data_IF_627230701199
#
_entry.id   IF_627230701199
#
_cell.length_a   1.000
_cell.length_b   1.000
_cell.length_c   1.000
_cell.angle_alpha   90.00
_cell.angle_beta   90.00
_cell.angle_gamma   90.00
#
_symmetry.space_group_name_H-M   'P 1'
#
loop_
_entity.id
_entity.type
_entity.pdbx_description
1 polymer ?
#
# COMPACT_ATOMS: atom_id res chain seq x y z
N UNK A 1 -69.35 41.30 -31.67
CA UNK A 1 -68.11 41.45 -32.59
C UNK A 1 -66.90 41.38 -32.59
N UNK A 2 -66.77 39.78 -33.34
CA UNK A 2 -66.20 39.57 -34.08
C UNK A 2 -64.55 39.30 -33.65
N UNK A 3 -64.16 38.08 -34.06
CA UNK A 3 -62.76 37.51 -33.57
C UNK A 3 -62.35 37.70 -35.03
N UNK A 4 -61.33 37.89 -35.24
CA UNK A 4 -60.08 37.33 -36.08
C UNK A 4 -58.39 36.54 -35.48
N UNK A 5 -58.33 35.54 -35.29
CA UNK A 5 -57.59 35.09 -35.76
C UNK A 5 -56.12 35.75 -35.86
N UNK A 6 -55.18 34.87 -35.44
CA UNK A 6 -54.03 34.25 -35.85
C UNK A 6 -53.44 32.92 -34.84
N UNK A 7 -53.36 32.13 -36.31
CA UNK A 7 -52.77 30.75 -35.59
C UNK A 7 -51.26 30.41 -34.99
N UNK A 8 -51.46 30.26 -33.57
CA UNK A 8 -50.05 29.48 -33.17
C UNK A 8 -49.72 28.06 -33.37
N UNK A 9 -48.47 27.23 -33.65
CA UNK A 9 -48.53 26.03 -34.23
C UNK A 9 -48.16 24.97 -33.15
N UNK A 10 -48.96 23.81 -33.00
CA UNK A 10 -48.36 23.00 -32.57
C UNK A 10 -47.23 22.21 -32.28
N UNK A 11 -46.47 21.70 -31.82
CA UNK A 11 -45.40 20.85 -31.78
C UNK A 11 -44.36 21.13 -30.76
N UNK A 12 -44.07 19.84 -30.27
CA UNK A 12 -43.20 19.29 -29.72
C UNK A 12 -43.02 19.47 -28.02
N UNK A 13 -43.52 18.71 -26.99
CA UNK A 13 -42.72 17.16 -26.67
C UNK A 13 -41.62 17.58 -26.23
N UNK A 14 -41.55 17.60 -24.54
CA UNK A 14 -40.62 17.13 -23.75
C UNK A 14 -39.13 16.17 -24.27
N UNK A 15 -38.24 16.64 -24.39
CA UNK A 15 -36.68 16.12 -24.18
C UNK A 15 -35.74 16.44 -23.42
N UNK A 16 -36.07 16.51 -21.77
CA UNK A 16 -34.49 17.06 -20.84
C UNK A 16 -34.43 16.59 -19.98
N UNK A 17 -33.95 14.47 -20.23
CA UNK A 17 -33.85 13.28 -19.31
C UNK A 17 -32.98 12.85 -19.74
N UNK A 18 -32.11 13.27 -21.06
CA UNK A 18 -30.99 12.21 -21.48
C UNK A 18 -30.10 12.83 -21.59
N UNK A 19 -29.77 13.63 -20.74
CA UNK A 19 -28.09 14.29 -21.11
C UNK A 19 -27.27 13.81 -19.59
N UNK A 20 -28.10 13.21 -18.54
CA UNK A 20 -27.25 12.73 -17.68
C UNK A 20 -26.62 11.40 -17.79
N UNK A 21 -27.11 10.63 -18.32
CA UNK A 21 -26.77 9.14 -17.98
C UNK A 21 -24.89 9.10 -18.82
N UNK A 22 -23.95 10.21 -19.35
CA UNK A 22 -22.97 10.10 -19.75
C UNK A 22 -22.13 10.18 -19.19
N UNK A 23 -22.20 10.93 -18.17
CA UNK A 23 -20.99 12.00 -17.19
C UNK A 23 -20.53 10.81 -16.12
N UNK A 24 -21.37 9.86 -15.77
CA UNK A 24 -21.02 8.90 -14.68
C UNK A 24 -20.38 7.95 -15.41
N UNK A 25 -19.88 7.36 -16.47
CA UNK A 25 -18.91 6.40 -17.16
C UNK A 25 -17.30 7.06 -17.17
N UNK A 26 -16.55 8.00 -16.79
CA UNK A 26 -15.34 8.32 -16.75
C UNK A 26 -15.03 8.18 -15.29
N UNK A 27 -15.52 7.52 -13.93
CA UNK A 27 -14.97 7.04 -12.69
C UNK A 27 -14.81 5.71 -12.78
N UNK A 28 -14.26 5.07 -13.69
CA UNK A 28 -14.05 3.68 -13.98
C UNK A 28 -12.59 3.67 -13.62
N UNK A 29 -12.42 3.17 -12.05
CA UNK A 29 -11.86 2.27 -11.68
C UNK A 29 -10.20 2.54 -11.79
N UNK A 30 -9.78 3.18 -10.83
CA UNK A 30 -8.50 2.67 -10.29
C UNK A 30 -8.73 1.76 -9.53
N UNK A 31 -8.82 0.28 -9.76
CA UNK A 31 -8.86 -0.91 -9.05
C UNK A 31 -7.87 -1.09 -8.32
N UNK A 32 -6.81 -0.58 -6.92
CA UNK A 32 -6.03 -0.62 -6.53
C UNK A 32 -5.86 -2.17 -6.59
N UNK A 33 -5.18 -3.04 -7.44
CA UNK A 33 -4.64 -4.52 -7.74
C UNK A 33 -4.36 -5.04 -6.01
N UNK A 34 -5.68 -5.56 -5.16
CA UNK A 34 -5.22 -6.23 -4.05
C UNK A 34 -4.10 -7.23 -4.62
N UNK A 35 -3.06 -6.78 -4.46
CA UNK A 35 -2.10 -7.83 -4.52
C UNK A 35 -1.68 -8.01 -3.19
N UNK A 36 -1.63 -9.35 -3.00
CA UNK A 36 -1.24 -10.01 -1.16
C UNK A 36 0.26 -9.04 -0.28
N UNK A 37 -0.52 -8.38 0.61
CA UNK A 37 0.74 -7.92 1.61
C UNK A 37 1.53 -8.76 1.47
N UNK A 38 2.97 -8.52 1.42
CA UNK A 38 4.53 -8.99 1.24
C UNK A 38 4.88 -8.65 2.68
N UNK A 39 5.02 -9.85 3.55
CA UNK A 39 5.81 -9.63 5.30
C UNK A 39 7.18 -10.11 5.00
N UNK A 40 7.69 -9.22 5.47
CA UNK A 40 9.28 -9.74 5.42
C UNK A 40 9.48 -9.48 7.45
N UNK A 41 9.89 -10.31 7.53
CA UNK A 41 11.25 -10.27 8.86
C UNK A 41 12.54 -10.25 9.09
N UNK A 42 12.58 -8.83 9.29
CA UNK A 42 13.86 -7.90 9.41
C UNK A 42 14.79 -8.14 11.24
N UNK A 43 15.97 -9.43 11.32
CA UNK A 43 16.50 -9.15 12.74
C UNK A 43 17.80 -8.53 12.38
N UNK A 44 18.15 -7.65 12.96
CA UNK A 44 19.28 -7.15 13.89
C UNK A 44 19.64 -7.08 14.96
N UNK A 45 20.58 -6.38 15.55
CA UNK A 45 21.94 -6.13 16.52
C UNK A 45 21.72 -4.46 17.18
N UNK A 46 21.13 -4.09 16.31
CA UNK A 46 21.48 -2.31 16.55
C UNK A 46 20.43 -1.62 18.01
N UNK A 47 20.75 -2.30 19.16
CA UNK A 47 20.01 -2.07 20.47
C UNK A 47 20.76 -0.79 20.82
N UNK A 48 22.02 0.01 20.36
CA UNK A 48 22.58 1.13 20.88
C UNK A 48 22.34 2.48 19.47
N UNK A 49 23.15 3.35 19.72
CA UNK A 49 22.67 4.35 18.63
C UNK A 49 21.61 4.43 17.29
N UNK A 50 22.30 3.27 16.41
CA UNK A 50 22.31 2.94 15.53
C UNK A 50 20.50 2.86 15.25
N UNK A 51 20.35 2.16 16.25
CA UNK A 51 18.57 1.81 16.28
C UNK A 51 17.64 2.15 16.04
N UNK A 52 17.73 3.80 16.46
CA UNK A 52 16.99 5.10 16.15
C UNK A 52 17.03 5.30 15.00
N UNK A 53 17.62 5.50 13.50
CA UNK A 53 17.95 5.69 12.48
C UNK A 53 17.36 4.49 11.76
N UNK A 54 17.61 3.60 12.25
CA UNK A 54 17.08 2.39 11.40
C UNK A 54 15.83 1.91 11.65
N UNK A 55 15.38 1.99 12.90
CA UNK A 55 13.24 2.04 12.92
C UNK A 55 13.19 3.41 12.22
N UNK A 56 13.49 4.45 12.10
CA UNK A 56 12.83 5.64 11.07
C UNK A 56 13.07 5.10 9.54
N UNK A 57 13.84 4.16 9.29
CA UNK A 57 14.02 4.02 7.76
C UNK A 57 13.30 2.54 7.81
N UNK A 58 13.01 1.78 8.21
CA UNK A 58 12.02 1.13 8.23
C UNK A 58 10.51 1.36 8.31
N UNK A 59 10.39 2.28 9.30
CA UNK A 59 9.04 3.01 8.97
C UNK A 59 8.46 3.90 7.65
N UNK A 60 9.73 4.38 7.28
CA UNK A 60 9.89 5.43 5.88
C UNK A 60 9.61 4.59 4.62
N UNK A 61 9.82 3.13 4.90
CA UNK A 61 10.33 2.37 3.52
C UNK A 61 8.65 1.53 3.99
N UNK A 62 7.79 1.16 5.10
CA UNK A 62 6.68 0.65 5.35
C UNK A 62 5.52 1.89 4.96
N UNK A 63 5.88 3.22 4.89
CA UNK A 63 4.89 3.91 4.53
C UNK A 63 4.32 4.07 2.57
N UNK A 64 6.28 4.41 2.29
CA UNK A 64 6.16 3.98 0.78
C UNK A 64 5.92 2.91 -0.48
N UNK A 65 6.36 2.12 0.68
CA UNK A 65 5.81 0.97 -0.18
C UNK A 65 4.68 -0.41 0.63
N UNK A 66 3.34 0.40 -0.08
CA UNK A 66 2.13 -0.28 0.63
C UNK A 66 2.03 -1.91 0.74
N UNK A 67 2.51 -2.55 -0.50
CA UNK A 67 2.47 -3.68 -0.93
C UNK A 67 3.38 -4.79 -0.30
N UNK A 68 4.23 -3.93 0.76
CA UNK A 68 5.44 -4.68 1.55
C UNK A 68 5.82 -4.23 2.94
N UNK A 69 5.21 -5.27 3.98
CA UNK A 69 5.80 -4.86 5.47
C UNK A 69 6.93 -5.07 5.76
N UNK A 70 7.91 -4.42 6.95
CA UNK A 70 9.21 -5.28 7.15
C UNK A 70 8.78 -4.89 8.52
N UNK A 71 8.84 -6.24 9.04
CA UNK A 71 8.48 -6.39 10.74
C UNK A 71 10.08 -6.69 11.29
N UNK A 72 10.51 -5.36 12.01
CA UNK A 72 11.93 -5.05 12.19
C UNK A 72 12.20 -6.05 13.79
N UNK A 73 13.16 -6.96 14.09
CA UNK A 73 13.35 -7.76 15.34
C UNK A 73 14.87 -6.85 15.70
N UNK A 74 15.44 -6.01 16.88
CA UNK A 74 16.28 -5.93 17.49
C UNK A 74 16.49 -6.47 18.81
N UNK A 75 17.76 -6.95 19.00
CA UNK A 75 17.90 -7.92 19.53
C UNK A 75 19.60 -7.74 20.42
N UNK A 76 20.32 -7.49 21.38
CA UNK A 76 21.83 -7.61 21.98
C UNK A 76 22.25 -8.85 21.42
N UNK A 77 23.60 -8.21 20.90
CA UNK A 77 24.50 -9.42 19.81
C UNK A 77 24.51 -10.45 20.36
N UNK A 78 24.83 -10.67 21.89
CA UNK A 78 25.16 -11.82 22.10
C UNK A 78 24.15 -12.50 22.17
N UNK A 79 22.73 -12.17 22.21
CA UNK A 79 21.59 -12.93 22.30
C UNK A 79 21.44 -13.38 20.73
N UNK A 80 21.86 -12.33 19.98
CA UNK A 80 21.19 -12.14 18.40
C UNK A 80 22.32 -13.41 18.05
N UNK A 81 23.08 -13.77 17.85
CA UNK A 81 23.90 -14.95 16.90
C UNK A 81 23.49 -16.31 17.25
N UNK A 82 23.16 -16.69 18.52
CA UNK A 82 23.01 -17.99 18.94
C UNK A 82 21.55 -18.28 18.25
N UNK A 83 20.50 -16.93 18.70
CA UNK A 83 19.79 -17.33 18.03
C UNK A 83 18.88 -17.47 16.06
N UNK A 84 20.00 -16.45 15.85
CA UNK A 84 19.77 -16.62 14.21
C UNK A 84 20.13 -17.85 14.00
N UNK A 85 21.81 -18.38 14.41
CA UNK A 85 21.95 -19.92 13.84
C UNK A 85 21.13 -20.94 14.18
N UNK A 86 20.42 -20.80 15.49
CA UNK A 86 19.60 -21.86 16.07
C UNK A 86 18.10 -21.93 14.90
N UNK A 87 17.86 -20.63 14.42
CA UNK A 87 16.85 -20.41 13.43
C UNK A 87 17.09 -20.48 12.44
N UNK A 88 18.49 -20.38 11.85
CA UNK A 88 18.93 -20.67 10.63
C UNK A 88 18.91 -21.99 10.46
N UNK A 89 18.89 -23.11 11.46
CA UNK A 89 19.31 -24.79 11.48
C UNK A 89 17.88 -25.29 11.32
N UNK A 90 16.80 -24.21 11.84
CA UNK A 90 15.50 -24.92 12.30
C UNK A 90 14.75 -24.05 11.19
N UNK A 91 14.85 -23.55 10.00
CA UNK A 91 13.87 -23.14 9.16
C UNK A 91 13.19 -22.28 9.04
N UNK A 92 13.93 -21.09 10.32
CA UNK A 92 12.53 -20.58 10.83
C UNK A 92 13.42 -18.85 11.22
N UNK A 93 14.86 -18.89 10.26
CA UNK A 93 15.45 -17.75 10.01
C UNK A 93 14.35 -16.30 9.48
N UNK A 94 14.74 -15.16 9.61
CA UNK A 94 14.10 -13.93 8.86
C UNK A 94 14.54 -13.91 7.81
N UNK A 95 13.80 -13.51 7.05
CA UNK A 95 14.25 -12.96 5.30
C UNK A 95 15.39 -12.23 5.11
N UNK A 96 15.33 -11.24 5.97
CA UNK A 96 16.25 -10.33 6.05
C UNK A 96 17.16 -10.20 7.49
N UNK A 97 18.54 -10.48 7.53
CA UNK A 97 19.05 -10.29 8.73
C UNK A 97 20.46 -9.61 8.71
N UNK A 98 21.28 -9.03 9.73
CA UNK A 98 22.46 -8.42 9.54
C UNK A 98 23.45 -9.08 10.40
N UNK A 99 24.81 -9.66 9.62
CA UNK A 99 25.50 -10.71 10.18
C UNK A 99 27.02 -9.92 9.99
N UNK A 100 27.77 -9.58 10.81
CA UNK A 100 29.07 -9.14 10.86
C UNK A 100 29.93 -10.23 10.09
N UNK A 101 30.95 -9.36 8.49
CA UNK A 101 30.97 -10.31 7.71
C UNK A 101 32.54 -10.99 8.11
N UNK A 102 33.07 -10.87 8.90
CA UNK A 102 33.72 -11.62 10.09
C UNK A 102 33.00 -12.89 10.16
N UNK A 103 32.10 -13.39 10.28
CA UNK A 103 31.03 -14.43 10.54
C UNK A 103 30.83 -15.06 9.92
N UNK A 104 30.63 -14.56 8.42
CA UNK A 104 30.67 -15.52 7.26
C UNK A 104 32.15 -16.35 7.16
N UNK A 105 32.07 -17.49 6.82
CA UNK A 105 32.81 -18.30 6.67
C UNK A 105 33.30 -18.14 5.26
#
# INVERSE_FOLDING_TARGET
MTGHTKFLPRGMRATVALAALWMGFLGAACSRQDRPEITLRFWNGFTGPDGRPMQQLVKEFNRENPDIRIIMQRMDWYTYYNKLFVAGIGGRAPEVFIIHASNIP
#
